data_IF_281752027720
#
_entry.id   IF_281752027720
#
_cell.length_a   1.000
_cell.length_b   1.000
_cell.length_c   1.000
_cell.angle_alpha   90.00
_cell.angle_beta   90.00
_cell.angle_gamma   90.00
#
_symmetry.space_group_name_H-M   'P 1'
#
loop_
_entity.id
_entity.type
_entity.pdbx_description
1 polymer ?
#
# COMPACT_ATOMS: atom_id res chain seq x y z
N UNK A 1 13.89 -9.88 -10.06
CA UNK A 1 14.00 -8.60 -9.12
C UNK A 1 12.70 -7.79 -8.93
N UNK A 2 11.77 -7.75 -8.18
CA UNK A 2 10.65 -6.57 -8.47
C UNK A 2 11.42 -5.12 -8.85
N UNK A 3 10.26 -4.60 -9.50
CA UNK A 3 10.59 -2.97 -9.56
C UNK A 3 9.45 -2.10 -9.58
N UNK A 4 9.20 -1.02 -9.36
CA UNK A 4 8.31 0.12 -9.29
C UNK A 4 7.47 -0.57 -10.65
N UNK A 5 6.94 -0.81 -11.94
CA UNK A 5 7.00 -1.50 -12.56
C UNK A 5 5.86 -2.67 -12.07
N UNK A 6 6.44 -3.10 -11.64
CA UNK A 6 5.21 -4.63 -10.66
C UNK A 6 4.10 -4.26 -9.50
N UNK A 7 4.46 -2.60 -8.95
CA UNK A 7 3.47 -2.52 -8.15
C UNK A 7 2.40 -1.18 -9.10
N UNK A 8 1.24 -2.16 -9.21
CA UNK A 8 -0.31 -1.65 -9.55
C UNK A 8 -1.55 -1.40 -9.43
N UNK A 9 -2.04 -0.43 -10.07
CA UNK A 9 -3.16 0.19 -9.79
C UNK A 9 -4.29 -0.87 -9.61
N UNK A 10 -5.08 -1.04 -8.54
CA UNK A 10 -6.23 -2.35 -8.71
C UNK A 10 -7.35 -1.14 -8.90
N UNK A 11 -8.56 -1.37 -9.49
CA UNK A 11 -9.97 -0.66 -9.69
C UNK A 11 -10.38 -2.13 -8.92
N UNK A 12 -11.13 -1.66 -7.75
CA UNK A 12 -12.14 -2.81 -6.77
C UNK A 12 -13.22 -2.38 -7.33
N UNK A 13 -13.98 -4.01 -7.83
CA UNK A 13 -15.64 -3.85 -8.41
C UNK A 13 -16.20 -2.87 -7.26
N UNK A 14 -17.16 -1.98 -7.95
CA UNK A 14 -18.09 -1.09 -7.22
C UNK A 14 -19.67 -0.70 -7.89
N UNK A 15 -20.14 -1.60 -6.39
CA UNK A 15 -21.41 -1.51 -7.17
C UNK A 15 -22.41 -0.42 -6.73
N UNK A 16 -22.53 0.51 -7.43
CA UNK A 16 -23.64 1.88 -6.64
C UNK A 16 -25.27 1.98 -7.28
N UNK A 17 -25.98 2.46 -6.39
CA UNK A 17 -27.51 2.13 -6.26
C UNK A 17 -27.56 3.94 -5.68
N UNK A 18 -29.10 3.97 -5.51
CA UNK A 18 -29.61 5.37 -4.88
C UNK A 18 -28.58 5.45 -3.33
N UNK A 19 -28.52 4.60 -2.60
CA UNK A 19 -28.50 4.52 -1.14
C UNK A 19 -26.40 4.53 -0.82
N UNK A 20 -25.83 4.47 -2.32
CA UNK A 20 -24.59 4.94 -2.74
C UNK A 20 -23.74 3.72 -2.94
N UNK A 21 -22.72 3.38 -2.86
CA UNK A 21 -21.53 2.48 -3.42
C UNK A 21 -21.21 1.69 -2.58
N UNK A 22 -21.13 0.62 -2.83
CA UNK A 22 -20.05 -0.92 -2.25
C UNK A 22 -19.08 -1.28 -3.04
N UNK A 23 -18.15 -1.93 -2.09
CA UNK A 23 -16.84 -2.09 -2.50
C UNK A 23 -16.81 -3.84 -2.45
N UNK A 24 -16.12 -4.41 -2.94
CA UNK A 24 -16.19 -5.76 -2.80
C UNK A 24 -14.65 -6.12 -2.71
N UNK A 25 -13.89 -7.29 -1.92
CA UNK A 25 -12.62 -7.93 -2.16
C UNK A 25 -12.82 -8.91 -1.81
N UNK A 26 -12.84 -9.86 -2.78
CA UNK A 26 -13.35 -11.75 -2.25
C UNK A 26 -12.14 -12.44 -3.70
N UNK A 27 -12.42 -13.29 -3.68
CA UNK A 27 -11.64 -14.30 -4.42
C UNK A 27 -10.19 -13.90 -4.95
N UNK A 28 -10.43 -13.91 -6.42
CA UNK A 28 -9.55 -13.46 -7.54
C UNK A 28 -9.24 -11.88 -7.31
N UNK A 29 -10.27 -11.04 -6.83
CA UNK A 29 -9.98 -9.23 -6.74
C UNK A 29 -8.60 -8.98 -6.37
N UNK A 30 -7.96 -9.18 -5.69
CA UNK A 30 -6.34 -8.93 -5.21
C UNK A 30 -5.50 -10.54 -5.73
N UNK A 31 -4.21 -10.17 -6.22
CA UNK A 31 -3.49 -11.38 -6.41
C UNK A 31 -2.88 -12.04 -5.59
N UNK A 32 -3.60 -12.35 -4.21
CA UNK A 32 -3.22 -13.10 -3.16
C UNK A 32 -4.36 -13.15 -2.04
N UNK A 33 -3.81 -14.23 -0.90
CA UNK A 33 -5.50 -14.31 0.15
C UNK A 33 -4.73 -13.46 1.17
N UNK A 34 -5.51 -12.67 1.82
CA UNK A 34 -4.82 -11.54 2.94
C UNK A 34 -5.44 -12.41 4.29
N UNK A 35 -4.04 -12.50 4.79
CA UNK A 35 -3.76 -12.76 6.08
C UNK A 35 -3.82 -11.87 7.18
N UNK A 36 -3.69 -10.89 6.88
CA UNK A 36 -3.99 -9.81 7.86
C UNK A 36 -4.49 -8.47 7.15
N UNK A 37 -5.30 -7.77 8.36
CA UNK A 37 -5.68 -6.75 7.51
C UNK A 37 -5.87 -5.12 8.87
N UNK A 38 -5.24 -4.19 8.52
CA UNK A 38 -4.85 -3.24 9.28
C UNK A 38 -5.10 -1.93 8.87
N UNK A 39 -5.62 -0.47 9.12
CA UNK A 39 -6.09 0.38 9.08
C UNK A 39 -5.74 1.40 9.78
N UNK A 40 -4.82 2.77 9.32
CA UNK A 40 -4.48 3.86 9.65
C UNK A 40 -5.88 5.12 9.60
N UNK A 41 -5.68 5.75 10.91
CA UNK A 41 -6.55 6.54 11.40
C UNK A 41 -6.30 7.50 11.82
N UNK A 42 -6.78 8.78 11.99
CA UNK A 42 -6.72 10.00 12.79
C UNK A 42 -4.72 10.27 12.48
N UNK A 43 -4.37 10.07 11.54
CA UNK A 43 -3.06 10.45 10.80
C UNK A 43 -3.34 12.04 10.76
N UNK A 44 -2.75 12.44 11.82
CA UNK A 44 -2.24 14.43 11.42
C UNK A 44 -1.81 14.66 10.00
N UNK A 45 -2.78 16.02 9.89
CA UNK A 45 -2.83 16.41 8.12
C UNK A 45 -1.09 16.81 8.21
N UNK A 46 -0.48 16.21 6.89
CA UNK A 46 0.79 16.69 6.52
C UNK A 46 2.41 15.79 7.15
N UNK A 47 1.32 15.04 7.76
CA UNK A 47 2.46 13.66 8.46
C UNK A 47 2.63 12.84 6.89
N UNK A 48 3.97 12.26 7.56
CA UNK A 48 4.73 11.01 6.81
C UNK A 48 4.66 9.63 8.07
N UNK A 49 4.47 8.39 6.90
CA UNK A 49 4.84 7.13 7.52
C UNK A 49 5.05 5.96 6.65
N UNK A 50 5.66 5.22 7.13
CA UNK A 50 5.47 3.57 6.30
C UNK A 50 7.16 3.71 6.07
N UNK A 51 7.79 4.59 5.80
CA UNK A 51 9.27 4.25 5.68
C UNK A 51 9.80 3.04 5.82
N UNK A 52 9.56 1.59 5.17
CA UNK A 52 9.99 0.70 5.13
C UNK A 52 10.00 -0.41 4.14
N UNK A 53 10.32 -1.46 3.66
CA UNK A 53 10.01 -2.64 2.54
C UNK A 53 9.99 -3.81 3.36
N UNK A 54 9.22 -4.61 2.73
CA UNK A 54 9.12 -6.14 2.54
C UNK A 54 9.67 -7.10 2.03
N UNK A 55 10.50 -8.04 2.37
CA UNK A 55 11.02 -9.14 1.84
C UNK A 55 10.48 -9.64 0.99
N UNK A 56 9.16 -10.27 1.48
CA UNK A 56 8.47 -11.50 1.24
C UNK A 56 7.11 -11.03 1.16
N UNK A 57 6.78 -10.28 2.30
CA UNK A 57 4.97 -9.94 2.29
C UNK A 57 4.93 -8.68 1.25
N UNK A 58 3.04 -8.79 0.00
CA UNK A 58 3.01 -8.45 -0.33
C UNK A 58 1.79 -7.67 0.29
N UNK A 59 1.14 -6.64 -0.36
CA UNK A 59 0.15 -5.05 0.39
C UNK A 59 -0.66 -4.89 -0.91
N UNK A 60 -1.46 -4.73 -0.37
CA UNK A 60 -2.75 -3.61 -1.08
C UNK A 60 -3.10 -2.30 0.35
N UNK A 61 -2.86 -1.19 -0.32
CA UNK A 61 -3.49 -0.03 0.17
C UNK A 61 -4.61 0.76 -0.52
N UNK A 62 -5.42 1.17 0.43
CA UNK A 62 -6.87 1.48 -0.06
C UNK A 62 -6.94 2.93 0.38
N UNK A 63 -7.32 4.33 0.00
CA UNK A 63 -8.10 5.11 0.52
C UNK A 63 -9.05 5.05 0.83
N UNK A 64 -9.69 4.73 2.06
CA UNK A 64 -11.13 4.82 2.30
C UNK A 64 -11.94 5.88 2.60
N UNK A 65 -11.46 6.62 2.73
CA UNK A 65 -11.45 8.03 3.24
C UNK A 65 -10.24 8.99 2.88
N UNK A 66 -10.62 10.15 2.43
CA UNK A 66 -9.57 11.01 2.08
C UNK A 66 -8.57 10.86 0.95
N UNK A 67 -7.46 11.52 1.49
CA UNK A 67 -5.92 11.01 0.29
C UNK A 67 -5.12 11.38 1.14
N UNK A 68 -3.63 10.12 0.15
CA UNK A 68 -2.66 10.25 0.79
C UNK A 68 -1.82 10.21 -0.98
N UNK A 69 -0.26 10.12 -0.69
CA UNK A 69 0.98 9.91 -1.44
C UNK A 69 1.54 8.55 -1.36
N UNK A 70 1.91 7.48 -1.59
CA UNK A 70 2.62 6.47 -1.84
C UNK A 70 3.75 7.03 -2.50
N UNK A 71 4.85 7.22 -1.82
CA UNK A 71 6.33 7.36 -2.35
C UNK A 71 6.89 5.51 -2.60
N UNK A 72 7.07 5.38 -3.92
CA UNK A 72 7.65 4.32 -4.19
C UNK A 72 9.12 4.12 -4.79
N UNK A 73 9.57 3.22 -3.90
CA UNK A 73 11.30 3.23 -4.41
C UNK A 73 11.97 1.93 -4.60
N UNK A 74 12.63 1.40 -5.64
CA UNK A 74 13.00 -0.04 -5.99
C UNK A 74 14.01 0.02 -6.31
N UNK A 75 15.09 0.98 -5.78
CA UNK A 75 16.36 1.06 -5.68
C UNK A 75 17.06 1.25 -6.96
N UNK A 76 16.15 1.53 -7.98
CA UNK A 76 16.78 2.35 -9.17
C UNK A 76 15.64 3.21 -9.61
N UNK A 77 14.49 3.27 -9.40
CA UNK A 77 13.85 4.52 -9.91
C UNK A 77 12.81 4.77 -8.68
N UNK A 78 12.22 5.46 -9.12
CA UNK A 78 11.29 6.13 -8.05
C UNK A 78 9.86 6.71 -8.69
N UNK A 79 8.55 6.54 -7.81
CA UNK A 79 7.77 7.27 -8.56
C UNK A 79 5.82 7.78 -7.22
N UNK A 80 5.94 8.21 -7.40
CA UNK A 80 4.62 8.81 -6.45
C UNK A 80 3.47 8.20 -7.52
N UNK A 81 1.98 7.56 -6.46
CA UNK A 81 0.95 7.75 -6.64
C UNK A 81 0.45 8.13 -5.22
N UNK A 82 -0.60 8.51 -6.08
CA UNK A 82 -1.90 9.34 -5.24
C UNK A 82 -3.21 8.37 -4.88
N UNK A 83 -3.31 8.00 -4.09
CA UNK A 83 -4.76 7.21 -3.74
C UNK A 83 -5.59 8.15 -2.97
N UNK A 84 -6.66 8.41 -4.06
CA UNK A 84 -8.10 9.46 -3.05
C UNK A 84 -9.63 8.55 -3.64
N UNK A 85 -9.85 7.33 -3.72
CA UNK A 85 -11.01 6.93 -4.00
C UNK A 85 -10.41 5.32 -3.31
N UNK A 86 -12.02 5.01 -2.69
CA UNK A 86 -11.98 3.93 -2.07
C UNK A 86 -12.21 2.57 -2.89
N UNK A 87 -12.09 2.99 -4.34
CA UNK A 87 -12.30 1.62 -5.05
C UNK A 87 -11.24 1.20 -6.04
N UNK A 88 -9.97 1.96 -5.60
CA UNK A 88 -9.11 1.78 -5.96
C UNK A 88 -7.66 1.28 -4.83
N UNK A 89 -6.89 0.17 -5.16
CA UNK A 89 -6.09 -0.25 -4.05
C UNK A 89 -4.46 -0.37 -5.45
N UNK A 90 -4.10 -0.15 -4.54
CA UNK A 90 -2.21 -0.27 -4.86
C UNK A 90 -1.94 -1.21 -4.53
N UNK A 91 -1.18 -1.93 -5.16
CA UNK A 91 -0.52 -3.57 -4.97
C UNK A 91 0.79 -3.06 -4.77
N UNK A 92 1.31 -2.97 -3.57
CA UNK A 92 2.65 -2.59 -3.42
C UNK A 92 3.96 -4.61 -3.46
N UNK A 93 3.76 -4.93 -4.43
CA UNK A 93 4.57 -6.17 -4.81
C UNK A 93 5.83 -6.27 -3.12
N UNK A 94 6.31 -7.56 -2.57
CA UNK A 94 7.75 -7.87 -1.93
C UNK A 94 8.49 -6.74 -2.54
N UNK A 95 10.20 -6.38 -1.94
CA UNK A 95 11.08 -6.12 -2.07
C UNK A 95 10.86 -4.12 -2.47
N UNK A 96 9.89 -3.65 -2.25
CA UNK A 96 9.81 -1.94 -2.54
C UNK A 96 9.50 -1.39 -1.62
N UNK A 97 10.64 -0.39 -1.70
CA UNK A 97 10.24 0.87 -0.54
C UNK A 97 9.29 1.58 -0.68
N UNK A 98 8.32 1.59 0.43
CA UNK A 98 7.34 2.21 0.35
C UNK A 98 7.18 3.72 1.45
N UNK A 99 6.93 5.00 1.24
CA UNK A 99 6.81 5.62 2.50
C UNK A 99 5.31 6.49 1.94
N UNK A 100 4.49 6.62 3.00
CA UNK A 100 3.10 7.53 2.69
C UNK A 100 3.35 8.75 3.18
N UNK A 101 2.89 9.48 2.83
CA UNK A 101 2.88 11.61 2.67
C UNK A 101 1.90 12.10 2.23
N UNK A 102 1.81 13.45 2.69
CA UNK A 102 0.52 14.38 2.57
C UNK A 102 -0.74 13.90 2.57
N UNK A 103 -0.69 13.51 3.69
CA UNK A 103 -1.85 12.64 4.18
C UNK A 103 -3.34 13.93 4.44
N UNK A 104 -4.50 13.94 3.56
CA UNK A 104 -5.34 14.97 4.00
C UNK A 104 -5.86 14.91 5.46
N UNK A 105 -6.82 15.65 5.43
CA UNK A 105 -7.25 15.43 6.72
C UNK A 105 -8.75 13.80 6.57
N UNK A 106 -8.99 13.74 7.77
CA UNK A 106 -10.13 12.60 7.87
C UNK A 106 -9.40 11.36 7.00
N UNK A 107 -8.25 11.35 6.80
CA UNK A 107 -7.95 9.71 5.84
C UNK A 107 -8.10 8.83 6.72
N UNK A 108 -8.62 7.64 5.92
CA UNK A 108 -8.26 6.53 6.51
C UNK A 108 -7.80 5.35 5.44
N UNK A 109 -6.41 4.75 5.89
CA UNK A 109 -5.60 4.06 4.55
C UNK A 109 -5.84 2.66 5.30
N UNK A 110 -6.58 1.61 4.04
CA UNK A 110 -6.99 0.05 5.03
C UNK A 110 -5.59 -0.27 3.84
N UNK A 111 -5.01 -1.53 4.71
CA UNK A 111 -3.87 -2.34 4.26
C UNK A 111 -4.07 -3.63 4.73
N UNK A 112 -4.83 -3.88 3.51
CA UNK A 112 -4.46 -6.28 3.61
C UNK A 112 -3.20 -6.66 3.26
N UNK A 113 -2.52 -7.58 4.02
CA UNK A 113 -0.78 -8.36 3.44
C UNK A 113 -1.60 -9.60 3.31
N UNK A 114 -0.64 -10.01 2.56
CA UNK A 114 -0.60 -11.39 2.39
C UNK A 114 0.33 -12.32 3.93
N UNK A 115 0.19 -12.14 4.54
CA UNK A 115 1.63 -12.52 5.79
C UNK A 115 0.85 -11.77 6.74
N UNK A 116 1.06 -12.85 7.90
CA UNK A 116 0.90 -12.72 9.63
C UNK A 116 1.86 -11.61 9.45
N UNK A 117 1.88 -10.20 10.62
CA UNK A 117 3.03 -10.05 11.19
C UNK A 117 4.44 -10.24 11.76
N UNK A 118 5.41 -9.89 10.89
CA UNK A 118 6.77 -10.73 11.12
C UNK A 118 7.71 -9.52 11.44
N UNK A 119 8.21 -9.00 11.89
CA UNK A 119 9.21 -8.00 12.02
C UNK A 119 10.48 -8.37 11.20
N UNK A 120 11.16 -9.71 10.97
CA UNK A 120 12.28 -10.06 10.48
C UNK A 120 11.67 -9.70 9.22
N UNK A 121 10.58 -9.92 8.36
CA UNK A 121 10.38 -9.63 7.24
C UNK A 121 10.18 -8.03 6.79
N UNK A 122 10.43 -6.70 7.81
CA UNK A 122 10.65 -5.67 7.39
C UNK A 122 12.15 -5.39 7.30
N UNK A 123 12.38 -4.15 6.45
CA UNK A 123 13.40 -3.66 6.24
C UNK A 123 13.18 -2.11 6.67
N UNK A 124 13.96 -1.42 7.67
CA UNK A 124 13.00 -0.23 8.32
C UNK A 124 13.86 0.64 7.82
N UNK A 125 15.85 0.36 7.42
CA UNK A 125 16.55 1.38 7.29
C UNK A 125 16.80 1.26 5.98
N UNK A 126 17.23 2.18 4.86
CA UNK A 126 16.87 2.58 3.32
C UNK A 126 18.20 2.03 2.60
N UNK A 127 19.42 2.29 3.81
CA UNK A 127 20.76 2.01 3.12
C UNK A 127 20.43 0.38 3.24
N UNK A 128 19.96 -0.18 4.17
CA UNK A 128 19.94 -1.82 4.31
C UNK A 128 19.17 -2.31 3.10
N UNK A 129 18.06 -1.28 3.00
CA UNK A 129 17.52 -1.91 1.57
C UNK A 129 18.35 -1.50 0.10
N UNK A 130 18.86 -0.37 0.00
CA UNK A 130 19.56 -0.75 -0.66
C UNK A 130 20.38 -1.80 -1.52
N UNK A 131 21.16 -1.91 -0.25
CA UNK A 131 21.99 -3.61 0.08
C UNK A 131 21.07 -4.81 -0.22
N UNK A 132 20.25 -4.77 0.07
CA UNK A 132 19.07 -5.72 -0.59
C UNK A 132 18.82 -6.33 -1.38
N UNK A 133 18.32 -4.88 -2.04
CA UNK A 133 18.14 -4.86 -3.74
C UNK A 133 19.45 -4.91 -4.69
N UNK A 134 20.65 -5.04 -4.11
CA UNK A 134 22.29 -5.05 -4.92
C UNK A 134 22.66 -6.00 -4.69
N UNK A 135 21.90 -7.31 -3.96
CA UNK A 135 22.65 -8.60 -4.20
C UNK A 135 22.46 -9.84 -4.92
#
# INVERSE_FOLDING_TARGET
>A
MTTNNDVQLIEIPKIHDIRGNLSVIEGNTIPFVSKRTYYLYDVPSGSSRGGHAHKEQHELLIALSGSFDVVLKDGNSEKTVTLNKPNFGLLIVKGIWRELQNFSSGVVCLVMASDLFDESDYIRDYEDFELFKNR
#
